data_IF_708759376444
#
_entry.id   IF_708759376444
#
_cell.length_a   1.000
_cell.length_b   1.000
_cell.length_c   1.000
_cell.angle_alpha   90.00
_cell.angle_beta   90.00
_cell.angle_gamma   90.00
#
_symmetry.space_group_name_H-M   'P 1'
#
loop_
_entity.id
_entity.type
_entity.pdbx_description
1 polymer ?
#
# COMPACT_ATOMS: atom_id res chain seq x y z
N UNK A 1 -22.06 -15.02 4.56
CA UNK A 1 -21.66 -13.68 4.26
C UNK A 1 -20.69 -13.60 3.42
N UNK A 2 -20.32 -12.98 2.41
CA UNK A 2 -19.37 -13.16 1.65
C UNK A 2 -17.99 -12.20 2.29
N UNK A 3 -17.30 -12.32 3.33
CA UNK A 3 -16.34 -11.82 3.50
C UNK A 3 -15.30 -10.97 2.94
N UNK A 4 -14.83 -9.91 2.51
CA UNK A 4 -14.19 -9.04 1.26
C UNK A 4 -12.84 -10.19 1.70
N UNK A 5 -12.20 -9.80 0.42
CA UNK A 5 -10.46 -10.65 0.17
C UNK A 5 -10.02 -9.40 0.50
N UNK A 6 -8.40 -9.15 1.79
CA UNK A 6 -7.40 -8.63 1.54
C UNK A 6 -6.03 -9.56 1.60
N UNK A 7 -5.26 -8.64 0.64
CA UNK A 7 -3.92 -9.09 0.43
C UNK A 7 -3.23 -8.15 0.98
N UNK A 8 -2.33 -8.27 1.89
CA UNK A 8 -1.08 -7.77 2.09
C UNK A 8 0.20 -7.82 1.54
N UNK A 9 0.97 -7.16 1.41
CA UNK A 9 2.28 -7.32 0.71
C UNK A 9 3.15 -6.95 1.40
N UNK A 10 4.44 -7.88 1.53
CA UNK A 10 5.91 -7.35 2.24
C UNK A 10 6.79 -7.24 1.29
N UNK A 11 7.93 -6.27 1.24
CA UNK A 11 8.90 -6.38 0.12
C UNK A 11 10.46 -6.77 1.05
N UNK A 12 9.91 -6.29 2.82
CA UNK A 12 11.47 -6.52 3.39
C UNK A 12 10.98 -7.38 4.55
N UNK A 13 11.31 -8.70 4.99
CA UNK A 13 11.39 -9.29 5.99
C UNK A 13 11.22 -8.87 6.90
N UNK A 14 12.35 -8.24 7.58
CA UNK A 14 12.84 -7.95 8.54
C UNK A 14 12.33 -6.71 9.12
N UNK A 15 11.74 -6.04 8.32
CA UNK A 15 11.07 -4.27 8.31
C UNK A 15 9.31 -4.87 8.82
N UNK A 16 8.62 -5.35 7.78
CA UNK A 16 7.51 -5.63 7.35
C UNK A 16 6.64 -6.60 7.48
N UNK A 17 7.40 -8.10 7.66
CA UNK A 17 6.57 -9.49 8.18
C UNK A 17 5.72 -9.49 9.27
N UNK A 18 6.60 -8.70 10.03
CA UNK A 18 5.80 -8.83 11.85
C UNK A 18 4.35 -7.80 11.38
N UNK A 19 4.63 -6.67 10.94
CA UNK A 19 3.80 -5.76 10.66
C UNK A 19 2.57 -6.35 10.20
N UNK A 20 2.98 -6.88 8.77
CA UNK A 20 2.05 -7.55 7.82
C UNK A 20 0.78 -8.71 8.44
N UNK A 21 1.96 -9.95 9.43
CA UNK A 21 1.36 -10.93 10.60
C UNK A 21 0.49 -10.24 11.51
N UNK A 22 0.47 -8.75 11.59
CA UNK A 22 -0.13 -8.59 12.97
C UNK A 22 -1.53 -8.37 12.18
N UNK A 23 -1.53 -7.60 11.09
CA UNK A 23 -2.74 -7.10 10.57
C UNK A 23 -3.64 -8.20 9.70
N UNK A 24 -2.56 -9.29 9.20
CA UNK A 24 -3.70 -10.37 8.66
C UNK A 24 -4.22 -10.86 9.71
N UNK A 25 -4.00 -10.67 11.29
CA UNK A 25 -4.49 -11.08 12.82
C UNK A 25 -6.10 -10.44 12.55
N UNK A 26 -5.91 -9.07 12.15
CA UNK A 26 -6.86 -8.09 12.75
C UNK A 26 -7.70 -7.96 11.74
N UNK A 27 -7.66 -8.37 10.29
CA UNK A 27 -8.20 -8.54 9.62
C UNK A 27 -9.21 -10.04 9.56
N UNK A 28 -8.54 -11.09 9.96
CA UNK A 28 -9.47 -12.11 9.82
C UNK A 28 -10.46 -12.15 11.36
N UNK A 29 -9.75 -11.28 12.39
CA UNK A 29 -11.20 -11.09 13.60
C UNK A 29 -12.42 -10.14 13.08
N UNK A 30 -11.84 -9.19 11.98
CA UNK A 30 -12.91 -8.64 12.05
C UNK A 30 -13.64 -9.34 10.67
N UNK A 31 -13.85 -10.60 10.26
CA UNK A 31 -14.03 -11.15 9.76
C UNK A 31 -13.69 -11.11 7.92
N UNK A 32 -12.87 -11.12 7.61
CA UNK A 32 -12.25 -10.74 6.19
C UNK A 32 -10.76 -11.85 5.72
N UNK A 33 -11.32 -12.50 4.59
CA UNK A 33 -9.93 -13.68 4.09
C UNK A 33 -9.03 -12.56 3.90
N UNK A 34 -8.14 -12.59 4.43
CA UNK A 34 -6.29 -12.27 4.09
C UNK A 34 -5.15 -12.91 3.93
N UNK A 35 -4.35 -12.75 3.00
CA UNK A 35 -3.65 -13.12 2.44
C UNK A 35 -2.39 -12.50 2.54
N UNK A 36 -1.40 -13.06 3.02
CA UNK A 36 0.37 -12.17 3.41
C UNK A 36 0.94 -13.05 2.14
N UNK A 37 1.43 -11.87 1.61
CA UNK A 37 2.60 -12.50 0.35
C UNK A 37 4.13 -11.39 0.12
N UNK A 38 4.63 -12.09 -0.56
CA UNK A 38 6.29 -11.22 -0.20
C UNK A 38 5.99 -10.67 -2.07
N UNK A 39 6.49 -9.47 -1.70
CA UNK A 39 6.32 -8.64 -3.32
C UNK A 39 6.95 -9.41 -4.32
N UNK A 40 7.72 -10.14 -4.46
CA UNK A 40 8.88 -10.93 -5.43
C UNK A 40 8.05 -12.06 -5.88
N UNK A 41 7.35 -12.34 -5.11
CA UNK A 41 6.52 -13.85 -5.30
C UNK A 41 5.86 -14.20 -6.63
N UNK A 42 6.74 -14.66 -7.39
CA UNK A 42 6.12 -14.71 -8.77
C UNK A 42 4.82 -16.05 -9.09
N UNK A 43 4.85 -17.03 -7.82
CA UNK A 43 3.30 -17.44 -8.16
C UNK A 43 1.92 -16.79 -8.02
N UNK A 44 1.89 -15.75 -7.74
CA UNK A 44 0.72 -15.04 -7.19
C UNK A 44 0.60 -14.62 -8.50
N UNK A 45 0.79 -14.26 -9.82
CA UNK A 45 0.77 -13.27 -10.59
C UNK A 45 -0.58 -12.97 -11.11
N UNK A 46 -1.34 -12.42 -10.80
CA UNK A 46 -2.95 -12.46 -11.78
C UNK A 46 -3.10 -11.63 -12.40
N UNK A 47 -2.49 -11.97 -13.68
CA UNK A 47 -2.82 -10.81 -14.54
C UNK A 47 -4.01 -10.85 -15.66
N UNK A 48 -4.72 -11.82 -15.22
CA UNK A 48 -5.78 -11.63 -16.08
C UNK A 48 -7.51 -11.46 -14.78
N UNK A 49 -7.30 -12.06 -13.74
CA UNK A 49 -8.36 -11.84 -12.93
C UNK A 49 -8.78 -10.87 -12.16
N UNK A 50 -9.77 -10.83 -11.08
CA UNK A 50 -10.44 -10.15 -10.12
C UNK A 50 -9.37 -9.98 -9.18
N UNK A 51 -9.31 -8.97 -8.89
CA UNK A 51 -8.36 -8.36 -7.64
C UNK A 51 -8.70 -8.21 -6.25
N UNK A 52 -8.14 -8.23 -5.17
CA UNK A 52 -8.67 -8.29 -3.78
C UNK A 52 -9.53 -6.95 -3.80
N UNK A 53 -10.34 -6.79 -2.89
CA UNK A 53 -11.06 -5.89 -2.07
C UNK A 53 -9.91 -4.62 -1.86
N UNK A 54 -9.11 -5.05 -1.20
CA UNK A 54 -8.34 -4.26 -0.26
C UNK A 54 -6.65 -4.83 -0.72
N UNK A 55 -5.80 -4.00 -0.86
CA UNK A 55 -4.21 -4.39 -1.18
C UNK A 55 -3.82 -3.21 -0.32
N UNK A 56 -3.30 -4.47 0.19
CA UNK A 56 -2.17 -3.94 1.33
C UNK A 56 -0.74 -3.89 0.69
N UNK A 57 -0.04 -2.77 0.56
CA UNK A 57 1.55 -2.11 -0.01
C UNK A 57 2.28 -2.03 1.28
N UNK A 58 3.98 -2.03 0.50
CA UNK A 58 4.69 -1.50 2.07
C UNK A 58 5.11 0.05 1.11
N UNK A 59 4.80 0.57 0.09
CA UNK A 59 5.26 1.69 -0.81
C UNK A 59 4.09 1.60 -2.09
N UNK A 60 4.32 2.86 -2.62
CA UNK A 60 3.40 3.50 -4.02
C UNK A 60 4.14 4.84 -4.25
N UNK A 61 4.18 5.07 -5.42
CA UNK A 61 5.40 6.07 -5.59
C UNK A 61 4.33 6.70 -6.58
N UNK A 62 3.86 5.82 -8.00
CA UNK A 62 3.79 6.25 -9.91
C UNK A 62 2.78 5.76 -10.23
N UNK A 63 2.07 6.15 -11.26
CA UNK A 63 1.46 5.08 -12.50
C UNK A 63 2.35 3.59 -12.54
N UNK A 64 3.79 3.55 -12.80
CA UNK A 64 4.47 2.22 -13.34
C UNK A 64 4.07 1.90 -11.95
N UNK A 65 4.49 1.73 -10.88
CA UNK A 65 4.04 1.46 -9.68
C UNK A 65 2.61 0.58 -9.61
N UNK A 66 1.94 1.46 -9.34
CA UNK A 66 0.30 1.46 -9.36
C UNK A 66 0.01 0.31 -10.85
N UNK A 67 0.43 0.35 -11.62
CA UNK A 67 0.41 -0.80 -13.05
C UNK A 67 1.10 -2.25 -12.63
N UNK A 68 1.86 -2.10 -12.32
CA UNK A 68 2.97 -3.18 -11.32
C UNK A 68 2.22 -4.13 -10.60
N UNK A 69 1.48 -2.77 -9.65
CA UNK A 69 0.73 -4.03 -8.59
C UNK A 69 -0.47 -4.66 -9.26
N UNK A 70 -0.90 -3.94 -10.33
CA UNK A 70 -2.12 -4.43 -10.90
C UNK A 70 -1.73 -5.47 -11.60
N UNK A 71 -0.88 -5.92 -12.08
CA UNK A 71 -0.03 -6.97 -13.45
C UNK A 71 0.16 -8.15 -12.02
N UNK A 72 0.48 -7.46 -11.28
CA UNK A 72 0.77 -8.89 -10.15
C UNK A 72 -0.50 -9.46 -9.19
N UNK A 73 -1.29 -8.46 -8.75
CA UNK A 73 -2.50 -8.87 -7.78
C UNK A 73 -4.09 -8.20 -8.90
N UNK A 74 -4.21 -8.24 -9.97
CA UNK A 74 -5.27 -8.23 -10.20
C UNK A 74 -5.75 -6.82 -10.15
N UNK A 75 -7.01 -5.85 -10.47
CA UNK A 75 -7.23 -4.96 -10.22
C UNK A 75 -7.96 -4.36 -8.61
N UNK A 76 -7.40 -4.11 -7.55
CA UNK A 76 -8.05 -4.04 -6.69
C UNK A 76 -9.14 -2.91 -6.34
N UNK A 77 -10.30 -3.06 -5.84
CA UNK A 77 -11.39 -2.07 -5.25
C UNK A 77 -10.48 -0.72 -4.88
N UNK A 78 -9.58 -1.43 -3.71
CA UNK A 78 -8.66 -0.03 -2.90
C UNK A 78 -7.69 -0.69 -2.43
N UNK A 79 -6.48 0.71 -2.48
CA UNK A 79 -5.06 0.24 -2.43
C UNK A 79 -5.08 1.29 -1.26
N UNK A 80 -4.05 0.46 -0.53
CA UNK A 80 -3.83 1.13 0.92
C UNK A 80 -2.11 0.97 0.91
N UNK A 81 -1.22 2.18 0.46
CA UNK A 81 -0.17 2.38 1.15
C UNK A 81 0.43 2.67 2.36
N UNK A 82 1.35 1.51 2.52
CA UNK A 82 1.65 1.81 4.09
C UNK A 82 3.06 2.94 4.26
N UNK A 83 3.39 3.21 3.00
CA UNK A 83 4.51 4.14 3.66
C UNK A 83 5.63 4.21 3.85
N UNK A 84 6.28 2.63 4.45
CA UNK A 84 7.21 2.13 5.25
C UNK A 84 8.91 3.03 4.96
N UNK A 85 9.03 3.33 3.50
CA UNK A 85 9.83 4.29 3.35
C UNK A 85 10.92 4.64 4.44
N UNK A 86 11.95 4.35 5.60
CA UNK A 86 11.84 4.78 6.93
C UNK A 86 13.17 5.98 6.50
N UNK A 87 12.52 7.28 6.93
CA UNK A 87 13.51 8.33 7.01
C UNK A 87 14.10 8.85 5.57
N UNK A 88 13.64 9.49 5.09
CA UNK A 88 14.14 10.26 3.96
C UNK A 88 14.73 11.28 4.68
N UNK A 89 15.95 11.46 4.41
CA UNK A 89 16.62 12.86 4.85
C UNK A 89 15.48 14.46 4.23
N UNK A 90 16.12 15.29 4.83
CA UNK A 90 15.23 16.62 4.36
C UNK A 90 15.33 16.81 3.07
N UNK A 91 16.82 16.11 2.24
CA UNK A 91 17.04 16.36 0.57
C UNK A 91 16.28 15.54 -0.35
N UNK A 92 16.15 14.32 0.40
CA UNK A 92 15.39 13.55 -0.57
C UNK A 92 13.60 13.39 -0.30
N UNK A 93 13.11 14.73 0.89
CA UNK A 93 11.94 14.73 0.59
C UNK A 93 11.49 16.37 0.31
N UNK A 94 12.30 17.17 0.14
CA UNK A 94 12.42 18.13 -1.12
C UNK A 94 12.33 17.59 -2.23
N UNK A 95 13.38 16.63 -2.87
CA UNK A 95 12.98 16.05 -3.82
C UNK A 95 11.65 15.65 -4.57
N UNK A 96 11.02 15.19 -3.61
CA UNK A 96 9.61 14.96 -3.64
C UNK A 96 9.75 13.51 -4.43
N UNK A 97 10.67 12.40 -4.39
CA UNK A 97 10.64 11.70 -5.21
C UNK A 97 10.20 10.51 -4.91
N UNK A 98 9.44 10.63 -3.37
CA UNK A 98 8.92 9.55 -2.67
C UNK A 98 7.60 9.97 -2.27
N UNK A 99 7.31 10.95 -2.63
CA UNK A 99 5.56 11.83 -2.86
C UNK A 99 4.89 10.75 -4.07
N UNK A 100 3.62 10.06 -3.58
CA UNK A 100 3.17 9.67 -4.83
C UNK A 100 2.41 10.60 -5.49
N UNK A 101 2.44 10.07 -7.01
CA UNK A 101 2.49 10.83 -8.34
C UNK A 101 1.26 9.68 -9.35
N UNK A 102 0.39 11.06 -10.10
CA UNK A 102 -0.23 9.96 -11.28
C UNK A 102 -1.37 9.16 -10.34
N UNK A 103 -1.46 8.36 -10.72
CA UNK A 103 -2.55 7.34 -10.42
C UNK A 103 -2.45 6.80 -9.33
N UNK A 104 -0.99 6.93 -8.23
CA UNK A 104 -0.86 6.65 -6.75
C UNK A 104 -1.74 7.24 -6.04
N UNK A 105 -1.63 8.45 -6.37
CA UNK A 105 -2.42 9.62 -5.24
C UNK A 105 -3.99 9.49 -4.93
N UNK A 106 -4.51 8.09 -6.05
CA UNK A 106 -6.10 7.87 -5.65
C UNK A 106 -5.60 6.69 -4.30
N UNK A 107 -4.31 6.14 -4.12
CA UNK A 107 -4.47 5.31 -2.68
C UNK A 107 -4.98 5.75 -1.93
N UNK A 108 -5.54 5.09 -0.67
CA UNK A 108 -5.52 5.39 0.43
C UNK A 108 -3.61 5.25 1.47
N UNK A 109 -3.63 6.31 1.63
CA UNK A 109 -2.08 6.73 2.38
C UNK A 109 -1.42 6.81 3.68
N UNK A 110 -1.71 6.09 4.30
CA UNK A 110 -0.60 5.86 5.93
C UNK A 110 -0.03 7.03 6.28
N UNK A 111 -0.12 7.94 7.00
CA UNK A 111 0.54 8.71 7.45
C UNK A 111 1.21 8.49 8.80
N UNK A 112 2.18 8.35 9.14
CA UNK A 112 3.02 7.82 10.08
C UNK A 112 3.33 9.07 10.92
N UNK A 113 2.35 9.71 11.26
CA UNK A 113 2.36 11.77 12.28
C UNK A 113 1.98 12.64 11.09
N UNK A 114 1.91 13.49 12.33
CA UNK A 114 1.32 14.80 11.30
C UNK A 114 2.18 15.54 10.13
N UNK A 115 3.59 15.18 10.24
CA UNK A 115 4.58 15.79 9.46
C UNK A 115 4.43 14.54 8.08
N UNK A 116 4.25 13.92 8.28
CA UNK A 116 3.86 13.08 6.47
C UNK A 116 2.65 13.37 6.09
N UNK A 117 1.65 13.40 6.97
CA UNK A 117 -0.31 14.22 6.72
C UNK A 117 0.70 15.85 5.70
N UNK A 118 1.19 16.50 6.45
CA UNK A 118 1.23 17.95 6.03
C UNK A 118 1.53 17.54 4.36
N UNK A 119 2.91 16.86 4.46
CA UNK A 119 3.63 16.90 3.61
C UNK A 119 3.04 16.46 2.49
N UNK A 120 2.02 14.89 2.50
CA UNK A 120 2.23 14.93 1.56
C UNK A 120 0.18 15.74 0.66
N UNK A 121 -0.38 16.30 2.21
CA UNK A 121 -1.79 17.22 1.64
C UNK A 121 -0.75 18.80 0.61
N UNK A 122 0.26 18.93 1.22
CA UNK A 122 0.83 19.84 0.77
C UNK A 122 1.43 19.89 -0.40
N UNK A 123 1.70 18.81 -1.01
CA UNK A 123 2.10 18.09 -2.26
C UNK A 123 1.28 17.77 -3.35
N UNK A 124 0.03 18.05 -2.64
CA UNK A 124 -1.43 17.94 -3.86
C UNK A 124 -1.92 16.07 -3.51
N UNK A 125 -1.63 15.56 -2.67
CA UNK A 125 -2.60 14.30 -1.90
C UNK A 125 -3.76 15.10 -1.36
N UNK A 126 -5.29 14.45 -2.15
CA UNK A 126 -6.55 14.34 -2.07
C UNK A 126 -6.64 13.88 -0.14
N UNK A 127 -6.86 14.97 0.44
CA UNK A 127 -6.97 15.12 2.27
C UNK A 127 -8.24 14.13 2.78
N UNK A 128 -8.64 13.25 1.94
CA UNK A 128 -9.66 12.18 2.13
C UNK A 128 -8.87 10.62 1.78
N UNK A 129 -7.60 11.21 1.01
CA UNK A 129 -6.74 9.62 0.92
C UNK A 129 -5.52 9.17 1.65
N UNK A 130 -5.44 10.22 2.93
CA UNK A 130 -4.51 10.25 3.59
C UNK A 130 -5.48 9.79 5.24
N UNK A 131 -5.01 8.85 5.41
CA UNK A 131 -5.27 7.98 6.93
C UNK A 131 -4.04 8.64 7.82
N UNK A 132 -4.33 9.27 8.99
CA UNK A 132 -3.61 9.60 10.15
C UNK A 132 -4.22 8.72 11.70
#
# INVERSE_FOLDING_TARGET
MSSGRVIIVYERKNRELETALLLQSKFFNAGFECAVTQFYQGHDFNLLGAGPDILIVPHLYNELSVARLIARYGRPKSIINLQYEQVLSDKWERLGHHNPSGTAMNAVHVCWGKTTFDRLRDFGVPSENLLT
#
